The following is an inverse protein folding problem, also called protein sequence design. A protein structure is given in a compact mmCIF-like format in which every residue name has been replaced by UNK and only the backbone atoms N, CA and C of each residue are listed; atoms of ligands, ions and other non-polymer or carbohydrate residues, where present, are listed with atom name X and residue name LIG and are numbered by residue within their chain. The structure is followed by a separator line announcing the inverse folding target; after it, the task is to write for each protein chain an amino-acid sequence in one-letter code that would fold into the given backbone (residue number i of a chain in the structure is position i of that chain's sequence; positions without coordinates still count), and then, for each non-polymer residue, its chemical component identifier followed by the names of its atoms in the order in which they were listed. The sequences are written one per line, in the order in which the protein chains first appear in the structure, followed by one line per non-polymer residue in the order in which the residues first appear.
data_IF_473560169937
#
_entry.id   IF_473560169937
#
_cell.length_a   1.000
_cell.length_b   1.000
_cell.length_c   1.000
_cell.angle_alpha   90.00
_cell.angle_beta   90.00
_cell.angle_gamma   90.00
#
_symmetry.space_group_name_H-M   'P 1'
#
loop_
_entity.id
_entity.type
_entity.pdbx_description
1 polymer ?
#
# COMPACT_ATOMS: atom_id res chain seq x y z
N UNK A 1 10.72 21.36 -25.08
CA UNK A 1 10.51 20.99 -23.61
C UNK A 1 11.30 19.21 -23.20
N UNK A 2 11.80 18.75 -22.67
CA UNK A 2 12.26 17.20 -22.68
C UNK A 2 11.17 16.85 -21.47
N UNK A 3 9.88 15.96 -22.08
CA UNK A 3 9.78 14.77 -20.83
C UNK A 3 10.82 13.78 -20.61
N UNK A 4 10.57 13.72 -19.46
CA UNK A 4 11.60 12.38 -18.63
C UNK A 4 11.58 10.96 -19.24
N UNK A 5 11.90 10.53 -19.93
CA UNK A 5 12.09 9.11 -20.15
C UNK A 5 11.16 8.78 -22.00
N UNK A 6 11.71 9.92 -22.97
CA UNK A 6 11.26 10.07 -24.13
C UNK A 6 12.53 10.95 -24.52
N UNK A 7 13.15 10.45 -25.46
CA UNK A 7 14.15 10.97 -26.57
C UNK A 7 13.39 12.19 -27.61
N UNK A 8 12.91 13.74 -27.45
CA UNK A 8 12.16 14.43 -28.40
C UNK A 8 13.17 15.44 -28.82
N UNK A 9 13.61 15.46 -30.23
CA UNK A 9 14.34 16.61 -30.61
C UNK A 9 13.70 17.54 -30.26
N UNK A 10 14.04 18.73 -29.24
CA UNK A 10 13.68 20.22 -29.71
C UNK A 10 14.71 20.96 -30.17
N UNK A 11 14.20 21.85 -31.10
CA UNK A 11 14.89 23.37 -31.51
C UNK A 11 15.48 24.49 -30.72
N UNK A 12 16.31 24.56 -31.09
CA UNK A 12 17.53 25.59 -30.08
C UNK A 12 17.31 26.41 -29.58
N UNK A 13 16.08 27.29 -30.18
CA UNK A 13 15.89 28.20 -29.48
C UNK A 13 14.55 28.12 -28.17
N UNK A 14 14.00 26.56 -28.40
CA UNK A 14 12.79 26.42 -26.95
C UNK A 14 13.74 25.35 -26.19
N UNK A 15 15.09 24.83 -25.93
CA UNK A 15 15.68 24.41 -25.33
C UNK A 15 15.95 25.34 -23.99
N UNK A 16 15.08 25.55 -23.22
CA UNK A 16 15.46 26.13 -21.77
C UNK A 16 15.62 25.13 -20.77
N UNK A 17 16.50 25.82 -19.72
CA UNK A 17 16.39 25.09 -18.86
C UNK A 17 15.34 24.97 -17.08
N UNK A 18 14.60 25.67 -17.52
CA UNK A 18 13.35 25.65 -17.01
C UNK A 18 12.77 24.24 -16.97
N UNK A 19 12.46 23.32 -16.26
CA UNK A 19 12.05 22.21 -16.31
C UNK A 19 10.88 22.46 -15.50
N UNK A 20 9.32 22.24 -16.13
CA UNK A 20 8.62 22.03 -15.07
C UNK A 20 8.75 21.03 -14.60
N UNK A 21 8.15 21.08 -12.87
CA UNK A 21 7.98 20.09 -12.68
C UNK A 21 7.17 18.70 -12.76
N UNK A 22 7.88 17.82 -13.58
CA UNK A 22 6.71 16.86 -13.76
C UNK A 22 6.98 15.83 -12.75
N UNK A 23 6.11 16.12 -12.06
CA UNK A 23 5.65 15.23 -10.71
C UNK A 23 5.22 13.65 -11.50
N UNK A 24 6.05 13.12 -10.98
CA UNK A 24 5.24 10.96 -11.48
C UNK A 24 4.01 10.87 -10.94
N UNK A 25 2.87 10.20 -11.59
CA UNK A 25 2.23 10.18 -11.45
C UNK A 25 2.29 9.44 -9.83
N UNK A 26 1.22 10.39 -8.50
CA UNK A 26 1.82 9.74 -7.71
C UNK A 26 0.53 8.32 -7.02
N UNK A 27 0.04 7.89 -7.93
CA UNK A 27 -1.21 6.96 -7.96
C UNK A 27 -0.56 5.56 -8.04
N UNK A 28 0.42 5.50 -9.32
CA UNK A 28 1.12 4.26 -9.33
C UNK A 28 1.96 3.50 -8.20
N UNK A 29 2.37 4.75 -7.41
CA UNK A 29 3.27 4.85 -6.17
C UNK A 29 2.43 4.22 -5.09
N UNK A 30 1.30 4.80 -4.75
CA UNK A 30 0.33 4.62 -3.63
C UNK A 30 -0.08 2.98 -4.04
N UNK A 31 -0.54 2.55 -5.39
CA UNK A 31 -0.87 1.45 -5.37
C UNK A 31 0.11 0.48 -5.32
N UNK A 32 1.19 0.74 -5.65
CA UNK A 32 2.53 0.16 -5.28
C UNK A 32 2.76 -0.92 -3.98
N UNK A 33 2.23 0.15 -2.81
CA UNK A 33 2.13 0.15 -1.72
C UNK A 33 1.55 -1.28 -1.10
N UNK A 34 -0.08 -1.01 -2.12
CA UNK A 34 -0.39 -2.42 -2.03
C UNK A 34 0.01 -3.71 -2.62
N UNK A 35 0.81 -3.27 -3.60
CA UNK A 35 1.69 -4.22 -4.18
C UNK A 35 2.29 -5.42 -2.99
N UNK A 36 3.45 -4.14 -2.73
CA UNK A 36 4.51 -4.77 -1.62
C UNK A 36 4.05 -5.33 -0.63
N UNK A 37 2.38 -5.24 0.22
CA UNK A 37 1.91 -5.77 1.37
C UNK A 37 0.79 -7.21 0.64
N UNK A 38 0.72 -7.38 -1.02
CA UNK A 38 0.38 -8.61 -1.30
C UNK A 38 1.77 -9.43 -1.68
N UNK A 39 2.85 -9.21 -1.59
CA UNK A 39 4.56 -9.40 -2.12
C UNK A 39 4.78 -10.04 -0.20
N UNK A 40 4.67 -9.20 0.84
CA UNK A 40 4.96 -8.96 1.72
C UNK A 40 4.96 -10.98 2.45
N UNK A 41 6.56 -11.57 2.54
CA UNK A 41 6.21 -12.44 3.42
C UNK A 41 6.81 -12.51 4.72
N UNK A 42 6.74 -11.50 5.51
CA UNK A 42 6.88 -11.44 7.24
C UNK A 42 6.38 -10.38 7.45
N UNK A 43 5.82 -10.21 8.85
CA UNK A 43 5.28 -8.98 9.15
C UNK A 43 6.13 -7.72 9.12
N UNK A 44 7.21 -7.53 9.27
CA UNK A 44 7.85 -6.47 9.16
C UNK A 44 8.04 -5.72 7.77
N UNK A 45 7.89 -6.60 7.05
CA UNK A 45 7.75 -6.67 5.08
C UNK A 45 6.41 -5.73 5.14
N UNK A 46 5.35 -6.03 5.80
CA UNK A 46 4.09 -5.82 5.25
C UNK A 46 4.02 -4.73 6.48
N UNK A 47 4.76 -4.16 7.42
CA UNK A 47 4.82 -3.01 8.71
C UNK A 47 5.59 -1.84 7.65
N UNK A 48 6.71 -1.97 6.81
CA UNK A 48 7.49 -1.37 6.21
C UNK A 48 6.26 -0.88 5.29
N UNK A 49 5.89 -1.74 4.20
CA UNK A 49 5.07 -1.13 3.39
C UNK A 49 3.74 -0.51 3.98
N UNK A 50 3.50 -0.51 4.90
CA UNK A 50 2.50 0.54 5.86
C UNK A 50 3.03 1.89 6.24
N UNK A 51 4.50 2.03 6.29
CA UNK A 51 5.16 2.86 6.96
C UNK A 51 4.53 4.20 5.78
N UNK A 52 5.20 3.48 4.27
CA UNK A 52 4.70 4.82 3.22
C UNK A 52 3.11 5.55 3.42
N UNK A 53 2.42 4.72 3.98
CA UNK A 53 0.95 5.37 4.48
C UNK A 53 0.49 6.06 5.51
N UNK A 54 1.75 5.56 6.51
CA UNK A 54 1.63 6.57 7.68
C UNK A 54 2.32 7.35 8.20
N UNK A 55 3.56 7.38 7.30
CA UNK A 55 4.53 8.21 8.12
C UNK A 55 4.29 9.73 8.40
N UNK A 56 4.76 10.24 9.09
CA UNK A 56 3.84 11.73 9.98
C UNK A 56 3.62 12.78 9.01
N UNK A 57 4.88 12.73 8.61
CA UNK A 57 5.07 14.22 7.55
C UNK A 57 5.10 13.80 5.53
N UNK A 58 5.67 13.02 5.32
CA UNK A 58 5.72 12.56 4.22
C UNK A 58 5.29 11.38 3.90
N UNK A 59 4.28 10.94 4.36
CA UNK A 59 3.23 9.58 4.12
C UNK A 59 2.21 9.94 3.45
N UNK A 60 1.38 9.17 2.66
CA UNK A 60 0.51 9.86 1.93
C UNK A 60 -0.64 9.67 2.18
N UNK A 61 -1.17 9.71 3.68
CA UNK A 61 -2.22 10.13 4.34
C UNK A 61 -1.74 11.69 4.92
N UNK A 62 -0.74 11.95 5.48
CA UNK A 62 -0.26 13.30 5.37
C UNK A 62 -0.39 14.54 4.32
N UNK A 63 -0.14 13.75 2.92
CA UNK A 63 -0.21 14.45 2.13
C UNK A 63 -1.16 15.14 1.42
N UNK A 64 -2.67 13.85 1.60
CA UNK A 64 -4.26 14.02 1.87
C UNK A 64 -4.11 14.92 2.36
N UNK A 65 -4.10 15.22 3.58
CA UNK A 65 -4.57 16.00 4.69
C UNK A 65 -4.29 17.69 4.11
N UNK A 66 -3.02 17.64 3.36
CA UNK A 66 -2.38 18.72 2.79
C UNK A 66 -3.40 19.42 1.77
N UNK A 67 -3.82 18.24 0.98
CA UNK A 67 -4.53 18.38 -0.41
C UNK A 67 -5.85 18.88 -0.16
N UNK A 68 -6.57 18.56 1.13
CA UNK A 68 -8.12 18.82 1.62
C UNK A 68 -7.90 19.79 2.26
N UNK A 69 -6.81 20.21 2.94
CA UNK A 69 -6.53 21.76 3.45
C UNK A 69 -6.74 23.07 2.25
N UNK A 70 -5.48 22.98 1.83
CA UNK A 70 -5.77 23.33 0.01
C UNK A 70 -6.69 23.60 -0.33
N UNK A 71 -7.47 22.38 -0.64
CA UNK A 71 -8.92 23.06 -1.08
C UNK A 71 -9.68 23.52 -0.29
N UNK A 72 -9.42 23.24 0.75
CA UNK A 72 -10.80 24.25 2.04
C UNK A 72 -10.24 25.67 1.45
N UNK A 73 -8.69 26.28 1.41
CA UNK A 73 -8.27 27.55 1.46
C UNK A 73 -8.87 28.01 0.64
N UNK A 74 -8.96 27.03 -1.01
CA UNK A 74 -9.12 27.49 -2.21
C UNK A 74 -10.65 27.93 -2.39
N UNK A 75 -11.55 27.20 -1.83
CA UNK A 75 -12.88 27.60 -1.29
C UNK A 75 -13.08 28.88 -0.81
N UNK A 76 -12.41 29.27 0.55
CA UNK A 76 -12.28 30.38 1.38
C UNK A 76 -12.23 31.64 0.25
N UNK A 77 -11.94 31.63 -1.00
CA UNK A 77 -11.19 32.44 -1.95
C UNK A 77 -12.63 32.50 -3.12
N UNK A 78 -13.31 31.92 -2.74
CA UNK A 78 -14.12 31.72 -3.95
C UNK A 78 -15.64 32.86 -4.24
N UNK A 79 -16.17 33.02 -2.79
CA UNK A 79 -16.89 34.24 -2.78
C UNK A 79 -18.10 34.12 -2.53
N UNK A 80 -18.53 32.56 -2.79
CA UNK A 80 -19.99 32.14 -2.63
C UNK A 80 -20.24 32.02 -1.20
N UNK A 81 -21.79 32.22 -1.37
CA UNK A 81 -22.47 31.66 -0.22
C UNK A 81 -22.58 30.26 0.72
N UNK A 82 -22.20 29.52 -0.49
CA UNK A 82 -22.00 27.57 0.09
C UNK A 82 -20.36 27.81 0.36
N UNK A 83 -19.46 28.49 0.30
CA UNK A 83 -17.89 28.23 0.00
C UNK A 83 -17.75 27.84 1.53
N UNK A 84 -17.68 28.79 2.55
CA UNK A 84 -17.13 28.71 4.00
C UNK A 84 -17.88 27.08 4.65
N UNK A 85 -19.05 26.72 4.16
CA UNK A 85 -19.56 25.47 4.71
C UNK A 85 -18.80 24.25 4.00
N UNK A 86 -18.30 24.64 2.43
CA UNK A 86 -17.60 23.34 1.83
C UNK A 86 -15.95 23.09 2.36
N UNK A 87 -15.37 24.40 2.75
CA UNK A 87 -14.25 24.67 3.43
C UNK A 87 -13.83 23.99 4.46
N UNK A 88 -15.23 24.62 6.07
CA UNK A 88 -15.14 23.73 7.00
C UNK A 88 -15.52 22.31 6.65
N UNK A 89 -16.13 21.42 5.87
CA UNK A 89 -16.13 20.24 5.50
C UNK A 89 -14.84 19.65 5.56
N UNK A 90 -14.49 20.01 4.80
CA UNK A 90 -13.14 19.35 4.05
C UNK A 90 -12.14 19.62 5.23
N UNK A 91 -11.68 20.67 5.80
CA UNK A 91 -11.12 20.51 7.27
C UNK A 91 -11.57 19.71 7.94
N UNK A 92 -13.05 19.32 8.46
CA UNK A 92 -13.21 18.26 9.17
C UNK A 92 -12.68 17.01 8.94
N UNK A 93 -13.12 17.02 7.01
CA UNK A 93 -12.21 15.41 6.79
C UNK A 93 -11.18 14.88 6.94
N UNK A 94 -10.29 16.14 6.97
CA UNK A 94 -8.78 16.25 7.12
C UNK A 94 -8.79 16.13 8.80
N UNK A 95 -9.27 16.72 9.97
CA UNK A 95 -8.89 16.46 11.08
C UNK A 95 -9.67 15.33 11.88
N UNK A 96 -10.82 14.87 11.07
CA UNK A 96 -11.84 13.95 11.95
C UNK A 96 -12.00 12.37 11.40
N UNK A 97 -11.63 12.22 10.19
CA UNK A 97 -11.78 10.75 8.72
C UNK A 97 -10.60 10.69 8.91
N UNK A 98 -9.43 11.67 8.05
CA UNK A 98 -8.10 11.23 7.90
C UNK A 98 -7.11 10.90 9.34
N UNK A 99 -7.66 11.81 10.20
CA UNK A 99 -6.65 11.17 11.65
C UNK A 99 -7.09 9.98 12.38
N UNK A 100 -8.43 9.57 12.06
CA UNK A 100 -9.09 8.01 12.17
C UNK A 100 -8.51 6.95 12.08
N UNK A 101 -8.37 7.10 10.68
CA UNK A 101 -7.87 6.61 9.31
C UNK A 101 -6.10 6.48 9.69
N UNK A 102 -5.61 7.39 9.78
CA UNK A 102 -3.99 7.55 9.86
C UNK A 102 -3.55 6.49 11.86
N UNK A 103 -4.26 6.58 12.43
CA UNK A 103 -4.69 6.06 14.06
C UNK A 103 -4.49 4.71 13.38
N UNK A 104 -5.68 4.13 12.87
CA UNK A 104 -5.91 2.41 13.18
C UNK A 104 -5.02 2.32 12.25
N UNK A 105 -4.26 2.66 11.35
CA UNK A 105 -3.90 2.46 10.23
C UNK A 105 -1.76 1.81 11.14
N UNK A 106 -1.84 2.93 11.56
CA UNK A 106 -0.49 3.10 13.04
C UNK A 106 -0.16 2.49 13.86
N UNK A 107 -1.33 2.16 14.36
CA UNK A 107 -1.80 0.95 15.24
C UNK A 107 -1.69 -0.31 14.53
N UNK A 108 -2.28 -0.85 13.46
CA UNK A 108 -1.97 -2.04 12.34
C UNK A 108 -0.73 -2.21 12.24
N UNK A 109 0.59 -1.05 11.68
CA UNK A 109 1.55 -1.68 11.57
C UNK A 109 2.49 -1.67 12.84
N UNK A 110 1.91 -1.09 13.62
CA UNK A 110 2.85 -1.38 15.11
C UNK A 110 2.78 -2.91 15.35
N UNK A 111 1.47 -3.19 15.46
CA UNK A 111 1.16 -4.52 16.25
C UNK A 111 2.16 -5.82 14.85
N UNK A 112 1.77 -5.26 13.51
CA UNK A 112 2.65 -6.05 11.95
C UNK A 112 3.82 -6.11 13.06
N UNK A 113 4.99 -4.50 12.86
CA UNK A 113 6.40 -4.59 13.58
C UNK A 113 6.62 -5.60 14.57
N UNK A 114 5.76 -5.33 16.07
CA UNK A 114 5.96 -5.88 17.09
C UNK A 114 5.67 -7.37 17.07
N UNK A 115 5.43 -8.34 16.11
CA UNK A 115 4.82 -9.76 15.95
C UNK A 115 6.07 -10.23 15.30
N UNK A 116 7.50 -9.46 14.31
CA UNK A 116 8.24 -10.20 14.09
C UNK A 116 8.02 -11.79 13.34
N UNK A 117 7.13 -12.11 12.51
CA UNK A 117 6.95 -13.85 12.23
C UNK A 117 6.66 -13.67 10.72
N UNK A 118 6.87 -15.00 10.26
CA UNK A 118 6.60 -15.29 8.79
C UNK A 118 4.48 -15.25 9.04
N UNK A 119 4.72 -15.04 7.08
CA UNK A 119 3.42 -15.04 6.89
C UNK A 119 2.89 -16.64 7.00
N UNK A 120 1.71 -16.56 7.12
CA UNK A 120 1.71 -18.19 7.67
C UNK A 120 1.30 -19.09 6.08
N UNK A 121 1.21 -17.94 5.40
CA UNK A 121 0.74 -18.35 3.74
C UNK A 121 1.41 -17.99 2.79
N UNK A 122 2.78 -17.31 3.18
CA UNK A 122 3.43 -17.33 2.35
C UNK A 122 4.83 -17.49 2.54
N UNK A 123 5.54 -17.89 1.54
CA UNK A 123 6.69 -18.35 2.03
C UNK A 123 8.13 -18.19 0.83
N UNK A 124 8.97 -17.12 1.20
CA UNK A 124 10.62 -17.03 0.54
C UNK A 124 10.89 -18.32 -0.19
N UNK A 125 10.87 -18.57 -1.85
CA UNK A 125 11.63 -19.43 -2.35
C UNK A 125 12.96 -19.72 -1.72
N UNK A 126 13.78 -20.36 -1.35
CA UNK A 126 15.38 -20.31 -1.35
C UNK A 126 15.66 -21.12 -1.74
N UNK A 127 14.81 -22.04 -2.67
CA UNK A 127 15.81 -22.71 -3.67
C UNK A 127 16.70 -22.40 -4.51
N UNK A 128 17.95 -22.40 -4.65
CA UNK A 128 18.83 -21.60 -5.13
C UNK A 128 19.01 -22.62 -6.71
N UNK A 129 18.97 -22.02 -7.86
CA UNK A 129 19.02 -22.49 -8.62
C UNK A 129 20.78 -22.66 -9.45
N UNK A 130 20.69 -23.67 -9.51
CA UNK A 130 22.42 -24.31 -10.02
C UNK A 130 23.12 -23.80 -11.08
N UNK A 131 23.93 -23.05 -10.99
CA UNK A 131 24.51 -22.43 -12.09
C UNK A 131 24.66 -23.48 -13.26
N UNK A 132 24.67 -24.71 -13.29
CA UNK A 132 24.14 -25.43 -14.57
C UNK A 132 23.18 -25.42 -15.05
N UNK A 133 21.65 -25.09 -14.64
CA UNK A 133 20.57 -25.27 -15.62
C UNK A 133 20.00 -23.98 -15.98
N UNK A 134 20.06 -24.17 -17.59
CA UNK A 134 19.24 -23.08 -18.60
C UNK A 134 17.43 -23.39 -18.59
N UNK A 135 17.11 -22.70 -17.65
CA UNK A 135 15.65 -22.19 -17.89
C UNK A 135 14.37 -22.94 -17.74
N UNK A 136 14.19 -23.77 -16.88
CA UNK A 136 13.10 -24.51 -16.64
C UNK A 136 11.98 -23.11 -15.51
N UNK A 137 10.56 -23.35 -15.94
CA UNK A 137 10.03 -22.49 -15.44
C UNK A 137 9.52 -22.64 -13.65
N UNK A 138 10.25 -21.69 -12.53
CA UNK A 138 10.61 -21.78 -11.78
C UNK A 138 9.15 -22.29 -11.09
N UNK A 139 8.27 -23.64 -10.85
CA UNK A 139 7.83 -24.13 -9.97
C UNK A 139 8.42 -23.85 -8.75
N UNK A 140 8.22 -23.14 -7.81
CA UNK A 140 8.86 -22.83 -6.71
C UNK A 140 8.34 -23.92 -5.85
N UNK A 141 9.35 -25.10 -5.18
CA UNK A 141 9.27 -26.32 -4.86
C UNK A 141 9.32 -25.51 -2.93
N UNK A 142 7.88 -24.59 -2.65
CA UNK A 142 7.38 -24.41 -1.91
C UNK A 142 6.62 -25.69 -1.36
N UNK A 143 6.88 -26.17 0.00
CA UNK A 143 6.35 -27.12 0.68
C UNK A 143 4.48 -26.92 0.49
N UNK A 144 4.33 -28.01 -0.08
CA UNK A 144 2.59 -27.95 0.10
C UNK A 144 2.51 -27.54 1.64
N UNK A 145 1.29 -26.52 1.79
CA UNK A 145 1.01 -26.47 3.18
C UNK A 145 0.19 -27.68 3.98
N UNK A 146 0.90 -27.99 5.12
CA UNK A 146 0.06 -28.73 5.74
C UNK A 146 -1.36 -28.91 5.37
N UNK A 147 -1.83 -30.15 5.30
CA UNK A 147 -3.05 -30.50 5.27
C UNK A 147 -3.90 -30.88 6.60
N UNK A 148 -4.39 -30.31 7.05
CA UNK A 148 -5.00 -30.87 8.03
C UNK A 148 -6.10 -31.33 8.09
N UNK A 149 -6.18 -32.97 8.47
CA UNK A 149 -6.82 -33.62 8.07
C UNK A 149 -8.23 -33.29 9.16
N UNK A 150 -9.07 -33.85 7.96
CA UNK A 150 -10.68 -34.09 9.49
C UNK A 150 -10.58 -34.32 9.79
N UNK A 151 -10.36 -34.35 11.28
CA UNK A 151 -10.32 -35.46 12.94
C UNK A 151 -11.98 -36.50 11.86
N UNK A 152 -11.50 -37.67 12.38
CA UNK A 152 -12.22 -39.04 12.42
C UNK A 152 -14.25 -38.32 13.08
N UNK A 153 -14.90 -38.16 12.44
CA UNK A 153 -16.11 -38.37 13.02
C UNK A 153 -16.49 -39.32 14.19
N UNK A 154 -17.03 -38.83 15.31
CA UNK A 154 -17.27 -40.17 16.43
C UNK A 154 -17.99 -41.30 16.19
N UNK A 155 -17.74 -41.99 16.82
CA UNK A 155 -18.51 -43.46 16.66
C UNK A 155 -19.82 -43.08 17.08
N UNK A 156 -20.54 -43.43 15.98
CA UNK A 156 -21.89 -43.28 16.37
C UNK A 156 -22.38 -44.71 17.68
N UNK A 157 -22.84 -44.73 18.61
CA UNK A 157 -23.27 -45.53 19.58
C UNK A 157 -24.42 -45.92 18.97
N UNK A 158 -24.64 -47.46 18.41
CA UNK A 158 -25.67 -48.42 17.99
C UNK A 158 -26.77 -48.39 19.26
N UNK A 159 -28.00 -47.40 19.64
CA UNK A 159 -28.47 -47.66 20.53
C UNK A 159 -29.03 -48.89 20.32
N UNK A 160 -28.95 -50.25 20.86
CA UNK A 160 -30.03 -51.18 21.49
C UNK A 160 -31.39 -50.89 21.54
N UNK A 161 -32.85 -50.89 20.69
CA UNK A 161 -34.06 -51.17 20.89
C UNK A 161 -34.39 -51.83 22.32
N UNK A 162 -34.95 -51.55 22.91
CA UNK A 162 -35.98 -52.32 23.89
C UNK A 162 -37.53 -51.72 23.60
#
# INVERSE_FOLDING_TARGET
MRATGYHVDCDADFDTDSRPASYLPLGPSVAHVAERLREAATTDEAADALTELTAAHDGVLSALEEVLTATADFHDGLGQAADPYIARRLRYLADEHLRVIRTDLSETRNQLADRHAPHPGRSTCTGEVPSTEQERSAVCACPPPPRTLPAPPPPMATGLRR
#
